data_IF_307303382087
#
_entry.id   IF_307303382087
#
_cell.length_a   1.000
_cell.length_b   1.000
_cell.length_c   1.000
_cell.angle_alpha   90.00
_cell.angle_beta   90.00
_cell.angle_gamma   90.00
#
_symmetry.space_group_name_H-M   'P 1'
#
loop_
_entity.id
_entity.type
_entity.pdbx_description
1 polymer ?
#
# COMPACT_ATOMS: atom_id res chain seq x y z
N UNK A 1 -3.84 2.21 -25.06
CA UNK A 1 -2.92 1.61 -24.60
C UNK A 1 -2.88 -0.35 -24.82
N UNK A 2 -2.11 -0.78 -24.80
CA UNK A 2 -1.40 -2.01 -25.53
C UNK A 2 -2.24 -2.88 -24.24
N UNK A 3 -2.70 -3.92 -24.84
CA UNK A 3 -3.72 -5.01 -23.74
C UNK A 3 -2.64 -6.01 -22.84
N UNK A 4 -1.69 -5.59 -23.33
CA UNK A 4 -0.12 -6.17 -21.99
C UNK A 4 0.11 -5.39 -21.22
N UNK A 5 -0.17 -4.15 -21.37
CA UNK A 5 -0.12 -2.59 -20.94
C UNK A 5 -1.01 -2.53 -19.48
N UNK A 6 -2.45 -2.72 -20.69
CA UNK A 6 -3.70 -2.98 -19.37
C UNK A 6 -3.42 -4.12 -18.26
N UNK A 7 -2.98 -5.08 -18.80
CA UNK A 7 -2.90 -6.51 -17.93
C UNK A 7 -2.07 -5.66 -16.81
N UNK A 8 -0.42 -5.15 -16.83
CA UNK A 8 0.65 -4.66 -16.10
C UNK A 8 -0.32 -3.90 -15.31
N UNK A 9 -1.50 -2.74 -15.50
CA UNK A 9 -1.89 -2.20 -14.20
C UNK A 9 -2.61 -3.07 -13.57
N UNK A 10 -3.60 -3.54 -14.45
CA UNK A 10 -4.54 -4.36 -13.03
C UNK A 10 -3.60 -5.17 -12.10
N UNK A 11 -2.87 -5.89 -12.96
CA UNK A 11 -1.84 -6.58 -11.60
C UNK A 11 -1.42 -5.55 -10.39
N UNK A 12 -0.53 -4.30 -11.14
CA UNK A 12 -0.06 -4.19 -10.09
C UNK A 12 -1.14 -2.93 -9.15
N UNK A 13 -2.25 -2.82 -9.76
CA UNK A 13 -2.93 -2.29 -8.86
C UNK A 13 -3.93 -3.47 -7.99
N UNK A 14 -4.11 -4.62 -8.24
CA UNK A 14 -4.21 -5.78 -7.30
C UNK A 14 -2.57 -5.82 -6.22
N UNK A 15 -1.91 -5.85 -6.47
CA UNK A 15 -0.91 -6.07 -5.54
C UNK A 15 -0.94 -4.80 -4.50
N UNK A 16 -1.26 -3.58 -4.94
CA UNK A 16 -1.08 -2.33 -4.14
C UNK A 16 -2.36 -2.47 -2.95
N UNK A 17 -3.08 -2.97 -3.64
CA UNK A 17 -4.23 -3.23 -2.75
C UNK A 17 -4.02 -3.76 -1.85
N UNK A 18 -3.23 -5.50 -2.22
CA UNK A 18 -2.83 -5.82 -1.07
C UNK A 18 -2.10 -5.87 -0.22
N UNK A 19 -1.04 -5.09 -0.97
CA UNK A 19 -0.02 -4.43 -0.23
C UNK A 19 -0.12 -3.70 1.32
N UNK A 20 -1.34 -2.79 0.36
CA UNK A 20 -2.26 -1.77 1.09
C UNK A 20 -3.09 -2.76 2.97
N UNK A 21 -3.40 -3.77 2.38
CA UNK A 21 -3.94 -4.67 3.63
C UNK A 21 -3.23 -4.83 4.58
N UNK A 22 -2.34 -5.76 4.28
CA UNK A 22 -0.97 -6.79 4.71
C UNK A 22 -0.35 -5.01 5.75
N UNK A 23 0.30 -3.99 4.96
CA UNK A 23 0.70 -3.21 5.63
C UNK A 23 -0.20 -2.83 6.83
N UNK A 24 -1.59 -2.68 6.32
CA UNK A 24 -2.56 -1.68 7.55
C UNK A 24 -2.45 -2.90 8.79
N UNK A 25 -3.06 -4.34 8.66
CA UNK A 25 -2.89 -5.02 9.29
C UNK A 25 -1.41 -5.82 9.92
N UNK A 26 -0.77 -5.35 10.00
CA UNK A 26 0.87 -5.37 10.74
C UNK A 26 0.41 -4.36 11.72
N UNK A 27 0.31 -3.25 10.98
CA UNK A 27 0.80 -1.37 11.53
C UNK A 27 -0.30 -1.73 13.08
N UNK A 28 -1.70 -2.37 12.81
CA UNK A 28 -2.64 -2.10 13.84
C UNK A 28 -2.00 -3.17 15.15
N UNK A 29 -1.47 -4.74 14.38
CA UNK A 29 -0.97 -5.15 15.36
C UNK A 29 0.58 -4.66 16.23
N UNK A 30 1.13 -4.11 15.35
CA UNK A 30 2.08 -3.18 16.07
C UNK A 30 2.19 -2.52 17.41
N UNK A 31 1.24 -1.32 16.93
CA UNK A 31 0.70 0.14 17.44
C UNK A 31 -0.46 -0.07 18.52
N UNK A 32 -1.28 -1.01 17.95
CA UNK A 32 -2.69 -0.96 18.62
C UNK A 32 -3.03 -2.69 19.22
N UNK A 33 -2.24 -2.84 20.08
CA UNK A 33 -2.42 -4.35 20.30
C UNK A 33 -3.79 -4.42 21.22
N UNK A 34 -4.06 -5.27 20.52
CA UNK A 34 -5.64 -6.21 21.17
C UNK A 34 -6.87 -5.53 20.34
N UNK A 35 -6.46 -4.42 19.74
CA UNK A 35 -7.72 -3.85 19.01
C UNK A 35 -7.61 -4.58 17.75
N UNK A 36 -8.84 -5.40 17.65
CA UNK A 36 -9.13 -6.67 16.29
C UNK A 36 -9.98 -5.96 15.33
N UNK A 37 -10.54 -4.58 15.49
CA UNK A 37 -11.35 -4.35 14.35
C UNK A 37 -11.64 -2.96 14.20
N UNK A 38 -10.16 -2.37 14.08
CA UNK A 38 -10.45 -0.90 14.20
C UNK A 38 -10.57 -0.62 12.22
N UNK A 39 -11.02 0.18 11.66
CA UNK A 39 -10.91 0.25 9.88
C UNK A 39 -9.56 1.14 9.72
N UNK A 40 -8.78 1.21 8.65
CA UNK A 40 -7.92 2.24 7.96
C UNK A 40 -7.88 3.43 8.29
N UNK A 41 -9.17 3.64 8.28
CA UNK A 41 -9.80 5.32 8.26
C UNK A 41 -9.82 5.72 9.71
N UNK A 42 -10.41 4.70 10.66
CA UNK A 42 -10.79 5.11 12.56
C UNK A 42 -9.05 4.70 12.61
N UNK A 43 -8.23 4.60 12.11
CA UNK A 43 -6.99 3.73 12.22
C UNK A 43 -5.97 5.26 12.35
N UNK A 44 -6.32 5.73 10.92
CA UNK A 44 -5.65 6.82 10.73
C UNK A 44 -6.10 7.80 11.26
N UNK A 45 -7.43 8.34 11.43
CA UNK A 45 -7.59 9.18 12.45
C UNK A 45 -7.02 9.00 13.73
N UNK A 46 -7.02 7.75 14.60
CA UNK A 46 -6.65 7.95 16.03
C UNK A 46 -4.84 8.44 15.67
N UNK A 47 -3.67 7.80 15.03
CA UNK A 47 -2.57 7.99 15.36
C UNK A 47 -2.65 9.43 14.72
N UNK A 48 -3.41 10.52 14.02
CA UNK A 48 -3.53 11.57 13.28
C UNK A 48 -3.82 12.38 14.75
N UNK A 49 -4.38 12.24 15.41
CA UNK A 49 -5.03 12.70 16.71
C UNK A 49 -3.96 12.89 17.88
N UNK A 50 -2.86 11.90 17.93
CA UNK A 50 -1.88 11.55 18.92
C UNK A 50 -0.83 12.72 18.74
N UNK A 51 -0.80 14.24 18.06
CA UNK A 51 -0.06 14.96 17.86
C UNK A 51 1.05 15.15 18.21
N UNK A 52 1.82 13.56 17.77
CA UNK A 52 3.34 13.00 17.41
C UNK A 52 3.48 13.09 15.70
N UNK A 53 4.84 13.73 15.66
CA UNK A 53 5.01 13.75 14.47
C UNK A 53 5.55 12.24 13.92
N UNK A 54 5.62 11.33 14.63
CA UNK A 54 6.56 10.24 14.15
C UNK A 54 4.85 9.23 13.20
N UNK A 55 4.06 9.48 14.71
CA UNK A 55 2.78 8.70 13.90
C UNK A 55 2.11 9.05 12.73
N UNK A 56 2.13 10.66 12.39
CA UNK A 56 2.05 10.80 11.43
C UNK A 56 2.42 10.86 9.91
N UNK A 57 4.07 10.84 9.92
CA UNK A 57 4.95 10.23 9.25
C UNK A 57 4.24 8.81 8.89
N UNK A 58 4.43 8.10 9.85
CA UNK A 58 3.89 6.61 10.09
C UNK A 58 3.14 6.33 9.01
N UNK A 59 2.16 7.11 9.28
CA UNK A 59 0.42 6.79 8.80
C UNK A 59 0.91 7.03 7.03
N UNK A 60 1.51 8.09 6.61
CA UNK A 60 1.91 8.60 5.53
C UNK A 60 3.30 7.84 4.47
N UNK A 61 4.03 7.20 4.77
CA UNK A 61 4.53 6.19 4.61
C UNK A 61 4.48 4.76 4.74
N UNK A 62 3.07 4.31 5.32
CA UNK A 62 2.41 3.06 5.37
C UNK A 62 0.96 3.10 4.58
N UNK A 63 0.76 4.33 4.76
CA UNK A 63 -0.62 3.94 4.06
C UNK A 63 -0.74 4.42 2.42
N UNK A 64 -0.04 5.50 2.02
CA UNK A 64 0.84 6.28 0.73
C UNK A 64 2.36 5.89 0.35
N UNK A 65 3.12 5.77 0.64
CA UNK A 65 4.15 5.72 -0.22
C UNK A 65 4.49 3.96 -0.49
N UNK A 66 4.39 3.29 0.35
CA UNK A 66 4.26 1.96 0.04
C UNK A 66 3.54 1.25 -0.56
N UNK A 67 2.21 1.31 -0.35
CA UNK A 67 1.14 1.06 -2.03
C UNK A 67 1.76 2.19 -3.01
N UNK A 68 2.38 3.08 -3.14
CA UNK A 68 2.29 3.38 -4.18
C UNK A 68 3.97 3.11 -4.86
N UNK A 69 4.82 2.53 -3.75
CA UNK A 69 5.86 1.57 -4.63
C UNK A 69 5.66 0.55 -4.91
N UNK A 70 4.54 -0.20 -3.86
CA UNK A 70 4.20 -1.10 -4.64
C UNK A 70 4.20 -1.31 -6.20
N UNK A 71 2.88 -0.43 -6.63
CA UNK A 71 2.55 -0.34 -7.82
C UNK A 71 3.39 -0.17 -8.78
N UNK A 72 4.43 0.96 -8.35
CA UNK A 72 5.10 1.36 -9.12
C UNK A 72 6.30 0.07 -9.63
N UNK A 73 6.42 -0.45 -8.50
CA UNK A 73 7.79 -1.40 -8.99
C UNK A 73 7.20 -2.75 -9.67
N UNK A 74 6.10 -2.91 -9.33
CA UNK A 74 5.40 -4.22 -9.94
C UNK A 74 4.80 -3.92 -11.43
N UNK A 75 4.27 -2.94 -11.67
CA UNK A 75 4.30 -2.39 -13.16
C UNK A 75 4.94 -2.10 -13.30
N UNK A 76 7.03 -1.60 -13.33
CA UNK A 76 7.91 -1.74 -14.16
C UNK A 76 8.43 -2.63 -14.52
N UNK A 77 8.38 -3.50 -13.15
CA UNK A 77 8.78 -5.12 -13.52
C UNK A 77 8.13 -5.74 -14.43
N UNK A 78 6.60 -5.89 -14.58
CA UNK A 78 5.85 -6.31 -15.39
C UNK A 78 5.68 -5.98 -16.85
N UNK A 79 6.20 -4.32 -17.37
CA UNK A 79 6.65 -3.84 -18.20
C UNK A 79 7.76 -4.06 -18.70
N UNK A 80 8.76 -3.93 -18.46
CA UNK A 80 9.99 -4.75 -18.51
C UNK A 80 10.21 -6.28 -19.23
N UNK A 81 9.40 -7.02 -18.32
CA UNK A 81 8.55 -8.28 -18.85
C UNK A 81 8.25 -8.53 -19.99
N UNK A 82 7.14 -7.28 -20.55
CA UNK A 82 6.66 -7.72 -21.69
C UNK A 82 7.21 -7.09 -23.01
N UNK A 83 8.49 -6.17 -22.53
CA UNK A 83 9.21 -5.22 -23.55
C UNK A 83 10.44 -6.67 -24.27
N UNK A 84 10.25 -7.10 -22.97
CA UNK A 84 11.49 -8.58 -23.71
C UNK A 84 10.83 -9.54 -24.48
N UNK A 85 9.77 -9.60 -24.60
CA UNK A 85 8.96 -10.61 -24.84
C UNK A 85 8.35 -10.41 -26.35
N UNK A 86 8.48 -9.03 -26.78
CA UNK A 86 8.78 -8.83 -28.04
C UNK A 86 10.17 -8.11 -29.04
#
# INVERSE_FOLDING_TARGET
MSKSKMLAHLIALLCAVLGFYLIYKISCHLILPGQKYVTPVLYARWLWATNDWFFRLLIVMNFFIKPFFIYYLIWNLLELRFRKRH
#
